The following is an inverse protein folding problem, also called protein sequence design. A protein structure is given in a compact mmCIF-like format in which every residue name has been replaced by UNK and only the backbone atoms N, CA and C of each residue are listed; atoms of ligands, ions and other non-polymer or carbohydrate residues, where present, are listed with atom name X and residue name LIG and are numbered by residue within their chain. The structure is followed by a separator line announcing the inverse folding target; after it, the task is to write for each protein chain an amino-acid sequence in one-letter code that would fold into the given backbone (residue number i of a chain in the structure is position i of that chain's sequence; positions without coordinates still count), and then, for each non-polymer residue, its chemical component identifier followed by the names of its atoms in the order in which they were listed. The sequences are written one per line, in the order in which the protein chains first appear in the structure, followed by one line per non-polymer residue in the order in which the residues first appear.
data_IF_353976345570
#
_entry.id   IF_353976345570
#
_cell.length_a   1.000
_cell.length_b   1.000
_cell.length_c   1.000
_cell.angle_alpha   90.00
_cell.angle_beta   90.00
_cell.angle_gamma   90.00
#
_symmetry.space_group_name_H-M   'P 1'
#
loop_
_entity.id
_entity.type
_entity.pdbx_description
1 polymer ?
#
# COMPACT_ATOMS: atom_id res chain seq x y z
N UNK A 1 7.73 -12.09 -59.21
CA UNK A 1 8.98 -11.94 -58.28
C UNK A 1 8.87 -10.51 -57.65
N UNK A 2 8.20 -9.45 -57.94
CA UNK A 2 8.38 -8.08 -57.67
C UNK A 2 7.42 -7.93 -56.35
N UNK A 3 6.49 -8.56 -56.77
CA UNK A 3 4.90 -8.80 -55.91
C UNK A 3 5.31 -9.44 -54.64
N UNK A 4 5.52 -10.70 -54.29
CA UNK A 4 6.38 -11.87 -53.74
C UNK A 4 7.02 -11.36 -52.76
N UNK A 5 8.04 -10.90 -53.40
CA UNK A 5 9.21 -10.30 -52.58
C UNK A 5 8.86 -9.08 -51.45
N UNK A 6 7.74 -8.29 -51.97
CA UNK A 6 6.82 -6.86 -51.00
C UNK A 6 6.46 -7.38 -50.15
N UNK A 7 5.49 -8.53 -50.11
CA UNK A 7 4.39 -9.41 -49.54
C UNK A 7 5.11 -9.78 -48.32
N UNK A 8 6.41 -10.37 -48.76
CA UNK A 8 7.17 -10.92 -47.48
C UNK A 8 8.26 -10.25 -47.23
N UNK A 9 8.45 -8.98 -47.30
CA UNK A 9 8.70 -7.63 -46.76
C UNK A 9 7.83 -7.34 -45.85
N UNK A 10 6.59 -7.09 -46.41
CA UNK A 10 5.96 -6.17 -45.31
C UNK A 10 5.33 -7.77 -44.37
N UNK A 11 5.38 -8.74 -44.45
CA UNK A 11 5.29 -9.66 -43.31
C UNK A 11 6.51 -10.43 -42.63
N UNK A 12 7.64 -10.08 -42.80
CA UNK A 12 8.74 -9.68 -41.98
C UNK A 12 8.85 -8.37 -40.98
N UNK A 13 8.38 -7.49 -41.82
CA UNK A 13 8.15 -6.50 -40.89
C UNK A 13 7.18 -6.22 -39.83
N UNK A 14 6.13 -6.80 -40.04
CA UNK A 14 4.98 -6.98 -39.09
C UNK A 14 5.43 -8.16 -37.92
N UNK A 15 5.64 -9.03 -38.36
CA UNK A 15 6.54 -9.92 -37.26
C UNK A 15 7.55 -9.09 -36.50
N UNK A 16 8.44 -8.37 -36.48
CA UNK A 16 9.74 -7.34 -35.92
C UNK A 16 8.72 -6.63 -35.21
N UNK A 17 7.77 -6.03 -35.40
CA UNK A 17 6.95 -5.41 -34.35
C UNK A 17 6.20 -5.62 -33.24
N UNK A 18 6.24 -7.38 -33.06
CA UNK A 18 5.53 -8.23 -32.36
C UNK A 18 6.02 -7.33 -30.99
N UNK A 19 7.53 -7.42 -30.79
CA UNK A 19 8.28 -7.83 -29.65
C UNK A 19 8.20 -6.11 -28.89
N UNK A 20 7.81 -5.35 -29.50
CA UNK A 20 7.45 -3.43 -28.92
C UNK A 20 6.39 -3.43 -28.50
N UNK A 21 5.26 -4.21 -29.03
CA UNK A 21 3.96 -4.20 -29.18
C UNK A 21 3.93 -5.05 -27.89
N UNK A 22 4.65 -6.15 -27.78
CA UNK A 22 4.47 -7.36 -26.09
C UNK A 22 5.07 -6.71 -25.17
N UNK A 23 5.96 -5.76 -25.33
CA UNK A 23 6.90 -4.81 -24.08
C UNK A 23 5.96 -3.92 -23.77
N UNK A 24 5.11 -2.86 -24.50
CA UNK A 24 4.03 -2.01 -24.04
C UNK A 24 2.76 -2.19 -23.63
N UNK A 25 2.49 -3.90 -24.14
CA UNK A 25 1.50 -4.14 -23.27
C UNK A 25 1.74 -4.62 -21.73
N UNK A 26 2.91 -5.67 -22.03
CA UNK A 26 3.20 -5.95 -20.26
C UNK A 26 3.85 -4.44 -19.74
N UNK A 27 4.36 -3.54 -19.84
CA UNK A 27 3.92 -2.22 -19.42
C UNK A 27 2.92 -1.62 -18.63
N UNK A 28 2.31 -2.08 -19.62
CA UNK A 28 0.79 -1.29 -19.17
C UNK A 28 0.22 -2.40 -18.04
N UNK A 29 -0.06 -3.26 -17.98
CA UNK A 29 -0.39 -4.67 -17.29
C UNK A 29 0.20 -4.46 -16.27
N UNK A 30 1.44 -4.07 -15.80
CA UNK A 30 2.10 -3.95 -14.57
C UNK A 30 1.82 -2.80 -13.69
N UNK A 31 1.39 -1.92 -14.48
CA UNK A 31 1.00 -0.30 -13.99
C UNK A 31 -0.58 -0.70 -13.72
N UNK A 32 -1.26 -0.92 -14.31
CA UNK A 32 -2.62 -1.03 -13.84
C UNK A 32 -2.48 -2.24 -12.32
N UNK A 33 -1.52 -3.38 -12.34
CA UNK A 33 -1.67 -4.26 -11.20
C UNK A 33 -1.40 -3.26 -9.87
N UNK A 34 -0.36 -1.97 -10.18
CA UNK A 34 -0.16 -1.34 -8.89
C UNK A 34 -1.13 -0.43 -8.68
N UNK A 35 -1.97 0.14 -9.43
CA UNK A 35 -2.75 0.98 -9.03
C UNK A 35 -4.38 0.62 -8.90
N UNK A 36 -4.52 -1.20 -9.03
CA UNK A 36 -5.89 -1.45 -8.95
C UNK A 36 -5.20 -1.66 -7.05
N UNK A 37 -4.28 -2.30 -7.02
CA UNK A 37 -3.87 -3.04 -5.52
C UNK A 37 -3.90 -1.93 -4.27
N UNK A 38 -3.12 -0.43 -5.33
CA UNK A 38 -3.36 0.50 -4.38
C UNK A 38 -4.46 0.76 -3.82
N UNK A 39 -5.67 1.18 -4.51
CA UNK A 39 -6.80 1.46 -4.69
C UNK A 39 -7.15 0.46 -3.81
N UNK A 40 -7.71 -0.91 -4.10
CA UNK A 40 -7.65 -1.82 -2.98
C UNK A 40 -7.40 -1.82 -1.40
N UNK A 41 -5.88 -1.61 -1.33
CA UNK A 41 -5.14 -1.62 -0.16
C UNK A 41 -6.19 -0.34 0.35
N UNK A 42 -6.79 0.86 -0.45
CA UNK A 42 -7.13 2.22 0.85
C UNK A 42 -8.23 1.90 0.84
N UNK A 43 -9.20 0.95 -0.25
CA UNK A 43 -10.27 0.90 0.44
C UNK A 43 -10.36 -0.43 1.62
N UNK A 44 -9.81 -1.28 1.71
CA UNK A 44 -9.59 -2.56 2.32
C UNK A 44 -9.39 -2.50 3.67
N UNK A 45 -8.41 -1.08 3.89
CA UNK A 45 -7.66 -1.14 5.22
C UNK A 45 -8.24 -0.30 6.33
N UNK A 46 -8.54 -0.66 7.56
CA UNK A 46 -9.49 -0.21 8.49
C UNK A 46 -8.47 0.60 9.44
N UNK A 47 -8.19 1.85 8.66
CA UNK A 47 -7.31 3.11 8.94
C UNK A 47 -7.49 3.09 10.77
N UNK A 48 -9.10 3.30 11.18
CA UNK A 48 -9.23 3.27 12.74
C UNK A 48 -8.65 2.60 13.88
N UNK A 49 -9.04 0.99 12.98
CA UNK A 49 -8.43 0.32 13.49
C UNK A 49 -6.83 -0.27 14.01
N UNK A 50 -6.08 0.39 12.76
CA UNK A 50 -5.01 0.94 13.09
C UNK A 50 -4.46 2.44 14.12
N UNK A 51 -5.23 3.06 13.77
CA UNK A 51 -5.17 4.02 14.95
C UNK A 51 -5.43 3.76 16.06
N UNK A 52 -6.68 2.61 16.25
CA UNK A 52 -7.00 2.53 17.88
C UNK A 52 -5.43 1.47 18.74
N UNK A 53 -5.28 0.93 17.38
CA UNK A 53 -4.14 -0.36 18.00
C UNK A 53 -2.93 0.75 18.23
N UNK A 54 -2.39 1.68 17.69
CA UNK A 54 -1.20 2.80 18.19
C UNK A 54 -1.92 3.34 19.35
N UNK A 55 -3.25 3.83 19.78
CA UNK A 55 -3.26 4.65 20.94
C UNK A 55 -3.56 3.84 21.71
N UNK A 56 -4.69 3.07 21.94
CA UNK A 56 -4.55 1.80 23.39
C UNK A 56 -3.72 0.72 23.30
N UNK A 57 -3.01 -0.01 22.13
CA UNK A 57 -1.76 -1.13 22.58
C UNK A 57 -0.85 -0.42 22.76
N UNK A 58 -0.10 0.97 22.21
CA UNK A 58 1.11 1.79 22.15
C UNK A 58 1.87 1.09 21.34
N UNK A 59 3.19 1.07 21.98
CA UNK A 59 4.32 0.38 21.40
C UNK A 59 4.52 -1.16 21.02
N UNK A 60 3.64 -2.03 21.69
CA UNK A 60 2.93 -3.50 21.06
C UNK A 60 2.00 -3.39 19.56
N UNK A 61 0.70 -2.43 19.44
CA UNK A 61 0.35 -1.55 19.23
C UNK A 61 0.86 -1.96 17.50
N UNK A 62 2.00 -0.68 17.64
CA UNK A 62 2.81 -0.16 16.91
C UNK A 62 3.41 -1.52 16.15
N UNK A 63 4.65 -2.24 16.75
CA UNK A 63 4.79 -3.22 16.18
C UNK A 63 4.31 -4.41 15.86
N UNK A 64 3.44 -4.56 15.91
CA UNK A 64 1.96 -5.53 14.91
C UNK A 64 1.71 -4.34 14.09
N UNK A 65 1.63 -4.21 13.61
CA UNK A 65 1.50 -3.09 12.14
C UNK A 65 3.10 -3.07 11.55
N UNK A 66 3.67 -3.63 11.94
CA UNK A 66 4.83 -3.69 10.89
C UNK A 66 5.45 -5.54 10.64
N UNK A 67 4.75 -6.18 11.90
CA UNK A 67 5.06 -7.57 11.32
C UNK A 67 3.93 -7.87 10.51
N UNK A 68 2.39 -7.82 10.58
CA UNK A 68 1.63 -8.36 10.43
C UNK A 68 1.15 -7.89 8.57
N UNK A 69 1.66 -9.77 8.08
CA UNK A 69 1.33 -9.35 6.81
C UNK A 69 0.14 -9.72 5.81
N UNK A 70 -0.46 -8.36 5.41
CA UNK A 70 -1.69 -8.01 4.76
C UNK A 70 -1.48 -9.13 3.16
N UNK A 71 -2.61 -9.69 3.03
CA UNK A 71 -3.13 -10.42 2.01
C UNK A 71 -4.59 -10.46 1.23
N UNK A 72 -3.97 -9.85 -0.30
CA UNK A 72 -4.80 -9.77 -0.93
C UNK A 72 -6.14 -10.23 -1.02
N UNK A 73 -7.10 -10.60 -1.35
CA UNK A 73 -8.44 -10.87 -1.82
C UNK A 73 -8.06 -11.74 -3.19
N UNK A 74 -8.32 -13.30 -2.83
CA UNK A 74 -7.85 -14.12 -4.24
C UNK A 74 -8.88 -14.07 -5.08
N UNK A 75 -10.08 -13.57 -5.25
CA UNK A 75 -10.86 -13.33 -6.54
C UNK A 75 -10.86 -12.13 -6.94
N UNK A 76 -9.43 -11.08 -6.96
CA UNK A 76 -8.81 -10.48 -7.25
C UNK A 76 -7.74 -10.82 -8.51
N UNK A 77 -7.64 -11.45 -8.21
CA UNK A 77 -6.26 -12.47 -8.47
C UNK A 77 -6.57 -13.59 -9.34
N UNK A 78 -7.89 -14.01 -9.55
CA UNK A 78 -8.33 -15.12 -10.76
C UNK A 78 -8.35 -14.90 -11.87
N UNK A 79 -7.82 -15.44 -12.87
CA UNK A 79 -7.95 -15.42 -14.03
C UNK A 79 -6.66 -14.73 -14.42
N UNK A 80 -5.68 -13.91 -13.97
CA UNK A 80 -4.30 -12.82 -14.08
C UNK A 80 -3.55 -14.09 -14.10
N UNK A 81 -2.23 -12.93 -14.98
CA UNK A 81 -0.78 -13.70 -15.21
C UNK A 81 -0.13 -13.62 -14.00
N UNK A 82 0.51 -15.05 -13.84
CA UNK A 82 1.49 -15.05 -12.85
C UNK A 82 2.47 -13.59 -12.45
N UNK A 83 2.69 -13.02 -13.03
CA UNK A 83 3.66 -11.24 -13.00
C UNK A 83 2.29 -10.70 -12.53
N UNK A 84 1.35 -10.75 -13.31
CA UNK A 84 0.53 -9.58 -12.38
C UNK A 84 -0.05 -10.17 -11.21
N UNK A 85 -0.28 -11.19 -10.66
CA UNK A 85 -0.42 -11.81 -9.42
C UNK A 85 1.17 -11.27 -8.46
N UNK A 86 1.82 -11.15 -8.64
CA UNK A 86 3.47 -10.98 -8.54
C UNK A 86 3.57 -9.22 -7.70
N UNK A 87 3.16 -8.61 -9.12
CA UNK A 87 3.40 -7.65 -8.89
C UNK A 87 1.90 -7.09 -8.14
N UNK A 88 0.76 -7.35 -8.35
CA UNK A 88 -0.13 -6.82 -7.39
C UNK A 88 -0.43 -6.97 -6.07
N UNK A 89 0.50 -8.27 -5.78
CA UNK A 89 0.83 -8.82 -3.82
C UNK A 89 1.90 -7.89 -3.70
N UNK A 90 2.82 -7.81 -3.84
CA UNK A 90 3.64 -6.99 -3.59
C UNK A 90 3.39 -5.27 -3.45
N UNK A 91 2.36 -5.04 -4.48
CA UNK A 91 2.37 -3.07 -4.32
C UNK A 91 1.10 -3.21 -3.08
N UNK A 92 0.36 -4.81 -3.33
CA UNK A 92 -0.96 -4.49 -2.33
C UNK A 92 -0.46 -4.24 -0.89
N UNK A 93 0.86 -5.43 -0.32
CA UNK A 93 0.95 -5.50 0.72
C UNK A 93 1.47 -4.00 1.18
N UNK A 94 2.61 -3.55 0.42
CA UNK A 94 3.21 -2.47 0.67
C UNK A 94 2.82 -1.43 1.26
N UNK A 95 1.58 -1.14 0.19
CA UNK A 95 0.61 0.28 0.50
C UNK A 95 -0.55 -0.25 1.77
N UNK A 96 -0.31 -1.11 1.88
CA UNK A 96 -1.58 -1.83 3.37
C UNK A 96 -0.44 -1.66 4.55
N UNK A 97 0.29 -1.89 4.12
CA UNK A 97 1.77 -1.43 5.55
C UNK A 97 2.05 -0.15 5.87
N UNK A 98 2.18 0.58 4.48
CA UNK A 98 2.45 2.03 4.90
C UNK A 98 1.10 2.85 5.63
N UNK A 99 -0.18 2.30 4.80
CA UNK A 99 -1.04 3.03 6.00
C UNK A 99 -1.29 2.24 7.27
N UNK A 100 -1.39 0.89 7.68
CA UNK A 100 -1.01 0.92 9.00
C UNK A 100 0.13 1.20 9.83
N UNK A 101 0.82 0.96 9.63
CA UNK A 101 2.18 1.94 10.04
C UNK A 101 1.86 3.58 10.57
N UNK A 102 1.53 3.90 9.35
CA UNK A 102 1.06 5.76 9.20
C UNK A 102 -0.20 5.89 10.54
N UNK A 103 -0.86 5.42 10.67
CA UNK A 103 -2.10 5.11 11.74
C UNK A 103 -1.87 4.64 12.92
N UNK A 104 -1.03 3.76 12.62
CA UNK A 104 -0.69 3.48 14.47
C UNK A 104 0.31 4.22 15.02
N UNK A 105 1.25 5.27 14.56
CA UNK A 105 2.42 6.08 14.52
C UNK A 105 1.29 7.47 15.09
N UNK A 106 0.26 7.48 13.96
CA UNK A 106 -0.77 8.89 14.34
C UNK A 106 -1.61 8.56 16.11
N UNK A 107 -1.79 7.48 16.07
CA UNK A 107 -2.39 7.13 17.35
C UNK A 107 -1.60 7.31 18.59
N UNK A 108 -0.53 6.48 18.66
CA UNK A 108 0.70 6.17 19.21
C UNK A 108 0.89 7.60 19.91
N UNK A 109 1.43 8.84 18.96
CA UNK A 109 1.49 10.17 18.89
C UNK A 109 0.25 10.99 19.87
N UNK A 110 -0.82 10.59 19.53
CA UNK A 110 -2.22 11.08 19.96
C UNK A 110 -2.00 10.81 21.42
N UNK A 111 -1.83 9.32 21.79
CA UNK A 111 -1.73 9.30 23.30
C UNK A 111 -0.61 9.55 24.16
N UNK A 112 0.08 9.91 23.47
CA UNK A 112 1.96 10.74 24.04
C UNK A 112 1.44 12.16 24.09
N UNK A 113 0.93 12.54 23.58
CA UNK A 113 0.31 14.22 23.51
C UNK A 113 -0.78 14.24 24.32
N UNK A 114 -1.69 13.82 24.41
CA UNK A 114 -3.01 13.47 25.58
C UNK A 114 -2.21 13.22 27.17
N UNK A 115 -1.46 12.54 27.46
CA UNK A 115 -0.45 12.20 28.80
C UNK A 115 -0.16 13.39 28.95
N UNK A 116 1.19 14.00 27.96
CA UNK A 116 1.89 15.37 28.20
C UNK A 116 0.86 16.02 28.49
N UNK A 117 -0.48 16.15 28.05
CA UNK A 117 -0.71 17.98 28.34
C UNK A 117 -1.40 17.55 29.80
N UNK A 118 -1.81 16.30 30.04
CA UNK A 118 -2.87 15.58 31.29
C UNK A 118 -1.98 16.24 32.58
N UNK A 119 -0.46 15.55 32.18
CA UNK A 119 0.74 16.10 33.78
C UNK A 119 1.21 17.17 33.54
N UNK A 120 0.82 18.04 32.64
CA UNK A 120 1.52 19.43 32.65
C UNK A 120 0.27 20.08 33.19
N UNK A 121 -1.43 19.73 33.06
CA UNK A 121 -2.33 20.08 33.73
C UNK A 121 -2.53 20.03 35.08
N UNK A 122 -1.69 19.08 36.13
CA UNK A 122 -1.86 18.34 37.02
C UNK A 122 -0.68 19.17 37.83
N UNK A 123 0.29 18.87 37.04
CA UNK A 123 1.58 19.53 37.87
C UNK A 123 0.88 21.58 37.94
N UNK A 124 0.28 22.27 37.40
CA UNK A 124 -0.28 23.29 37.34
C UNK A 124 -1.24 23.29 38.54
N UNK A 125 -1.84 23.14 38.50
CA UNK A 125 -3.06 22.73 39.11
C UNK A 125 -2.09 22.08 40.85
N UNK A 126 -1.30 21.40 41.18
CA UNK A 126 -0.67 21.11 42.54
C UNK A 126 -0.03 22.35 42.31
N UNK A 127 0.87 23.10 41.83
CA UNK A 127 1.56 24.22 42.09
C UNK A 127 0.60 25.17 42.33
N UNK A 128 -0.52 25.66 42.68
CA UNK A 128 -1.68 26.72 42.92
C UNK A 128 -2.26 26.56 43.63
N UNK A 129 -2.21 25.00 43.77
CA UNK A 129 -2.51 24.48 45.63
C UNK A 129 -1.65 25.06 46.36
N UNK A 130 -0.59 24.46 46.14
CA UNK A 130 0.49 25.05 46.74
C UNK A 130 0.86 25.99 47.38
N UNK A 131 0.89 27.32 46.68
CA UNK A 131 0.92 28.72 47.13
C UNK A 131 -0.49 29.36 47.43
N UNK A 132 -1.40 29.32 47.92
CA UNK A 132 -2.81 28.82 49.09
C UNK A 132 -2.37 28.77 50.36
#
# INVERSE_FOLDING_TARGET
MKLISLIALVLVCALMLNPILALAQQRAEIEEAKAAAEADAKANTNTALWFAAGCLGGYVGLHIAYIYQPSPFASRLLGKSPEYVAVYTDAYRNAVKEIQVKWAWTGYLTRAGVLVAYIALAVIASLSAATE
#
